data_IF_778871199128
#
_entry.id   IF_778871199128
#
_cell.length_a   1.000
_cell.length_b   1.000
_cell.length_c   1.000
_cell.angle_alpha   90.00
_cell.angle_beta   90.00
_cell.angle_gamma   90.00
#
_symmetry.space_group_name_H-M   'P 1'
#
loop_
_entity.id
_entity.type
_entity.pdbx_description
1 polymer ?
#
# COMPACT_ATOMS: atom_id res chain seq x y z
N UNK A 1 19.82 5.68 16.72
CA UNK A 1 19.33 4.52 16.16
C UNK A 1 18.15 4.67 16.50
N UNK A 2 17.79 4.82 14.78
CA UNK A 2 16.23 4.74 14.54
C UNK A 2 16.02 2.97 14.56
N UNK A 3 15.40 3.07 15.53
CA UNK A 3 14.92 1.10 15.37
C UNK A 3 14.21 0.83 14.11
N UNK A 4 14.17 -0.32 13.31
CA UNK A 4 13.84 -0.37 11.89
C UNK A 4 12.52 -1.21 12.40
N UNK A 5 11.90 -1.21 13.34
CA UNK A 5 10.54 -1.87 13.46
C UNK A 5 9.86 -0.42 13.75
N UNK A 6 10.02 0.67 14.17
CA UNK A 6 9.38 1.87 14.26
C UNK A 6 9.30 2.43 13.41
N UNK A 7 10.19 2.59 12.25
CA UNK A 7 10.13 2.92 10.80
C UNK A 7 9.23 1.92 10.22
N UNK A 8 8.89 0.55 10.38
CA UNK A 8 7.90 -0.18 9.45
C UNK A 8 6.50 -0.12 9.79
N UNK A 9 6.35 0.54 11.55
CA UNK A 9 5.01 0.48 11.95
C UNK A 9 4.74 1.81 10.96
N UNK A 10 5.69 3.16 11.29
CA UNK A 10 5.35 4.07 10.67
C UNK A 10 4.55 4.21 9.06
N UNK A 11 5.66 3.57 8.71
CA UNK A 11 5.23 2.82 7.00
C UNK A 11 3.67 2.21 6.68
N UNK A 12 3.56 1.14 7.68
CA UNK A 12 2.23 0.36 7.61
C UNK A 12 0.97 1.78 7.92
N UNK A 13 1.33 2.80 8.83
CA UNK A 13 0.14 3.34 9.47
C UNK A 13 -0.05 4.69 8.35
N UNK A 14 1.29 5.07 7.78
CA UNK A 14 0.79 6.04 6.51
C UNK A 14 -0.08 5.58 5.26
N UNK A 15 0.65 3.71 4.66
CA UNK A 15 -0.10 3.11 3.97
C UNK A 15 -1.90 3.04 4.10
N UNK A 16 -1.98 2.73 5.73
CA UNK A 16 -3.53 3.16 6.16
C UNK A 16 -4.23 4.53 6.08
N UNK A 17 -3.30 5.52 6.20
CA UNK A 17 -3.87 6.89 6.08
C UNK A 17 -4.21 7.16 5.07
N UNK A 18 -3.65 7.07 4.12
CA UNK A 18 -3.42 7.45 2.46
C UNK A 18 -4.69 6.06 1.95
N UNK A 19 -4.32 5.00 2.09
CA UNK A 19 -5.72 3.77 1.79
C UNK A 19 -6.90 4.62 2.24
N UNK A 20 -7.61 4.79 3.45
CA UNK A 20 -9.03 5.23 3.48
C UNK A 20 -9.53 6.32 2.47
N UNK A 21 -8.28 7.38 1.82
CA UNK A 21 -9.13 8.24 0.80
C UNK A 21 -9.09 7.61 -0.33
N UNK A 22 -8.69 6.35 -0.65
CA UNK A 22 -8.46 5.49 -1.53
C UNK A 22 -9.66 4.46 -1.81
N UNK A 23 -10.15 3.70 -0.88
CA UNK A 23 -10.77 2.94 -0.39
C UNK A 23 -12.36 2.70 -1.29
N UNK A 24 -13.44 4.19 -1.05
CA UNK A 24 -14.44 4.29 -1.72
C UNK A 24 -14.37 3.94 -3.15
N UNK A 25 -12.92 4.17 -3.66
CA UNK A 25 -13.13 4.35 -5.07
C UNK A 25 -12.35 3.45 -5.78
N UNK A 26 -11.56 2.23 -5.13
CA UNK A 26 -10.79 1.24 -5.51
C UNK A 26 -11.50 0.08 -5.13
N UNK A 27 -12.20 0.31 -4.41
CA UNK A 27 -12.69 -1.01 -3.07
C UNK A 27 -11.76 -2.30 -3.07
N UNK A 28 -10.76 -1.50 -2.70
CA UNK A 28 -9.94 -2.73 -2.19
C UNK A 28 -9.14 -2.62 -0.76
N UNK A 29 -8.27 -4.03 -0.60
CA UNK A 29 -8.15 -4.02 0.91
C UNK A 29 -6.83 -3.30 1.71
N UNK A 30 -6.23 -2.18 0.35
CA UNK A 30 -4.76 -1.61 1.25
C UNK A 30 -4.80 -0.78 2.40
N UNK A 31 -6.43 -0.73 2.88
CA UNK A 31 -6.57 -0.11 4.06
C UNK A 31 -6.63 -1.14 5.45
N UNK A 32 -6.90 -2.05 5.08
CA UNK A 32 -7.52 -3.30 6.07
C UNK A 32 -5.59 -3.89 6.09
N UNK A 33 -5.38 -3.92 5.17
CA UNK A 33 -3.52 -4.49 5.14
C UNK A 33 -2.63 -3.61 5.31
N UNK A 34 -2.70 -2.35 5.31
CA UNK A 34 -2.14 -1.21 6.23
C UNK A 34 -2.29 -1.50 7.49
N UNK A 35 -3.31 -1.22 8.42
CA UNK A 35 -3.62 -1.71 9.54
C UNK A 35 -2.98 -3.32 10.04
N UNK A 36 -3.34 -4.16 9.59
CA UNK A 36 -3.15 -5.42 9.54
C UNK A 36 -1.49 -5.44 9.43
N UNK A 37 -0.54 -4.74 8.88
CA UNK A 37 1.14 -4.20 8.80
C UNK A 37 1.41 -3.93 10.26
N UNK A 38 0.53 -2.45 10.34
CA UNK A 38 0.74 -1.85 11.54
C UNK A 38 1.15 -2.86 13.09
N UNK A 39 -0.13 -3.54 13.26
CA UNK A 39 -0.74 -3.90 14.39
C UNK A 39 0.17 -5.20 14.45
N UNK A 40 0.77 -5.84 13.21
CA UNK A 40 1.66 -7.05 13.39
C UNK A 40 3.24 -6.69 13.56
N UNK A 41 3.54 -5.73 13.04
CA UNK A 41 5.01 -5.32 13.65
C UNK A 41 5.13 -4.39 14.75
N UNK A 42 3.83 -3.85 15.39
CA UNK A 42 3.61 -3.15 16.59
C UNK A 42 3.43 -4.35 17.48
N UNK A 43 3.02 -5.23 17.37
CA UNK A 43 2.57 -6.43 18.60
C UNK A 43 3.91 -7.47 18.42
N UNK A 44 4.38 -7.46 17.43
CA UNK A 44 5.20 -9.07 17.37
C UNK A 44 6.12 -9.16 18.58
N UNK A 45 6.59 -10.29 19.11
CA UNK A 45 7.72 -10.21 19.64
C UNK A 45 9.21 -10.22 18.89
N UNK A 46 10.52 -9.87 19.91
CA UNK A 46 11.57 -9.93 18.90
C UNK A 46 12.60 -11.17 18.20
N UNK A 47 11.87 -11.72 19.19
CA UNK A 47 12.00 -13.45 18.79
C UNK A 47 11.54 -14.00 17.17
N UNK A 48 10.22 -13.31 16.82
CA UNK A 48 9.12 -13.10 16.17
C UNK A 48 9.03 -12.69 14.71
N UNK A 49 10.31 -11.61 15.16
CA UNK A 49 10.48 -10.14 13.84
C UNK A 49 10.49 -10.39 12.61
N UNK A 50 11.14 -11.85 12.33
CA UNK A 50 11.72 -11.55 10.99
C UNK A 50 10.87 -12.94 10.65
N UNK A 51 10.30 -13.90 11.14
CA UNK A 51 8.84 -14.55 10.65
C UNK A 51 7.89 -13.89 10.27
N UNK A 52 7.63 -12.36 11.33
CA UNK A 52 6.42 -11.70 10.85
C UNK A 52 6.47 -10.91 9.55
N UNK A 53 8.07 -10.40 9.24
CA UNK A 53 8.65 -9.63 8.10
C UNK A 53 8.61 -10.37 7.18
N UNK A 54 9.27 -11.29 7.10
CA UNK A 54 8.53 -12.34 5.91
C UNK A 54 7.73 -12.52 5.24
N UNK A 55 6.47 -12.44 6.42
CA UNK A 55 4.78 -12.96 6.05
C UNK A 55 4.48 -11.73 5.43
N UNK A 56 4.48 -10.62 5.73
CA UNK A 56 4.47 -9.09 5.60
C UNK A 56 4.76 -8.62 4.08
N UNK A 57 6.59 -9.05 3.76
CA UNK A 57 6.84 -8.79 2.81
C UNK A 57 6.11 -9.16 1.54
N UNK A 58 5.57 -10.96 1.65
CA UNK A 58 5.13 -11.34 0.52
C UNK A 58 3.93 -10.92 0.37
N UNK A 59 2.98 -10.56 1.48
CA UNK A 59 2.10 -10.10 1.03
C UNK A 59 2.00 -8.77 1.05
N UNK A 60 2.73 -8.16 0.75
CA UNK A 60 2.62 -6.70 0.02
C UNK A 60 3.89 -6.86 -0.92
N UNK A 61 4.47 -7.05 -1.42
CA UNK A 61 4.64 -7.45 -2.88
C UNK A 61 3.57 -8.11 -3.90
N UNK A 62 2.90 -8.82 -3.13
CA UNK A 62 1.34 -9.26 -4.08
C UNK A 62 0.29 -7.94 -4.03
N UNK A 63 0.54 -7.02 -2.99
CA UNK A 63 -0.32 -6.23 -2.96
C UNK A 63 0.12 -4.86 -3.74
N UNK A 64 1.52 -4.58 -3.41
CA UNK A 64 1.80 -3.72 -4.92
C UNK A 64 1.83 -3.91 -6.38
N UNK A 65 1.57 -5.63 -6.43
CA UNK A 65 1.71 -6.12 -7.86
C UNK A 65 0.30 -5.72 -8.39
N UNK A 66 -0.89 -6.18 -7.64
CA UNK A 66 -1.49 -5.54 -7.96
C UNK A 66 -2.74 -4.89 -7.83
N UNK A 67 -1.80 -3.25 -7.23
CA UNK A 67 -1.82 -1.67 -7.32
C UNK A 67 -1.68 -1.22 -8.52
N UNK A 68 -0.21 -2.11 -8.92
CA UNK A 68 0.56 -1.12 -10.63
C UNK A 68 -0.81 -1.86 -11.75
N UNK A 69 -1.12 -3.09 -11.38
CA UNK A 69 -2.37 -3.84 -12.47
C UNK A 69 -3.59 -2.35 -12.63
N UNK A 70 -3.84 -2.45 -11.11
CA UNK A 70 -5.25 -1.70 -11.11
C UNK A 70 -4.54 -0.07 -11.91
N UNK A 71 -3.51 0.68 -11.39
CA UNK A 71 -3.88 1.77 -11.91
C UNK A 71 -3.17 1.92 -13.46
N UNK A 72 -2.72 0.70 -13.86
CA UNK A 72 -2.74 0.53 -15.28
C UNK A 72 -4.27 0.02 -15.85
N UNK A 73 -4.52 -0.36 -15.71
CA UNK A 73 -6.32 -0.49 -15.98
C UNK A 73 -7.16 0.22 -15.71
N UNK A 74 -7.11 1.26 -14.78
CA UNK A 74 -8.29 2.43 -14.60
C UNK A 74 -7.36 3.46 -15.16
N UNK A 75 -6.34 4.10 -15.53
CA UNK A 75 -5.92 4.06 -16.48
C UNK A 75 -6.44 4.71 -17.58
N UNK A 76 -6.63 3.16 -18.38
CA UNK A 76 -6.99 3.07 -19.68
C UNK A 76 -8.47 3.22 -19.57
N UNK A 77 -9.50 2.70 -18.40
CA UNK A 77 -11.04 2.83 -18.39
C UNK A 77 -10.68 4.60 -18.74
N UNK A 78 -10.00 5.25 -17.59
CA UNK A 78 -10.69 6.27 -17.34
C UNK A 78 -10.03 7.79 -18.39
N UNK A 79 -9.45 7.14 -19.30
CA UNK A 79 -8.64 7.54 -20.62
C UNK A 79 -10.09 7.57 -21.62
N UNK A 80 -10.96 6.76 -21.48
CA UNK A 80 -11.84 6.41 -22.21
C UNK A 80 -13.36 7.34 -22.39
N UNK A 81 -14.16 7.87 -23.33
CA UNK A 81 -14.61 8.95 -23.47
C UNK A 81 -15.86 8.31 -23.16
N UNK A 82 -17.00 8.38 -22.20
CA UNK A 82 -18.43 7.07 -22.33
C UNK A 82 -19.49 7.82 -23.49
N UNK A 83 -20.11 7.60 -24.52
CA UNK A 83 -20.93 7.81 -24.67
C UNK A 83 -21.81 7.92 -24.47
N UNK A 84 -22.28 7.75 -23.11
CA UNK A 84 -23.70 8.30 -22.41
C UNK A 84 -22.90 8.49 -20.89
N UNK A 85 -23.49 9.87 -20.41
CA UNK A 85 -23.02 10.49 -19.21
C UNK A 85 -22.38 11.25 -19.12
N UNK A 86 -21.76 11.80 -20.46
CA UNK A 86 -20.50 12.84 -20.35
C UNK A 86 -19.96 13.99 -19.49
N UNK A 87 -21.39 14.64 -18.49
CA UNK A 87 -21.43 15.64 -17.59
C UNK A 87 -21.04 15.21 -16.23
N UNK A 88 -21.77 13.78 -15.96
CA UNK A 88 -21.43 13.55 -14.90
C UNK A 88 -20.10 12.91 -14.78
N UNK A 89 -18.99 12.14 -16.17
CA UNK A 89 -17.94 11.86 -16.16
C UNK A 89 -16.79 12.51 -15.92
N UNK A 90 -17.29 13.72 -16.41
CA UNK A 90 -16.46 15.03 -16.24
C UNK A 90 -16.32 15.61 -14.60
N UNK A 91 -17.55 15.42 -14.04
CA UNK A 91 -17.39 15.74 -12.74
C UNK A 91 -16.38 15.26 -11.77
N UNK A 92 -16.44 14.01 -12.64
CA UNK A 92 -15.37 13.08 -11.54
C UNK A 92 -14.22 13.32 -11.96
N UNK A 93 -13.81 13.69 -12.81
CA UNK A 93 -11.90 13.72 -13.32
C UNK A 93 -11.26 13.89 -12.35
N UNK A 94 -11.38 15.01 -11.70
CA UNK A 94 -10.57 15.57 -10.51
C UNK A 94 -9.78 14.24 -9.10
N UNK A 95 -11.58 14.16 -9.03
CA UNK A 95 -11.32 12.63 -7.99
C UNK A 95 -10.39 11.59 -8.57
N UNK A 96 -10.46 10.94 -9.88
CA UNK A 96 -10.08 10.21 -10.61
C UNK A 96 -8.41 10.54 -10.67
N UNK A 97 -8.07 11.70 -10.97
CA UNK A 97 -7.03 12.34 -10.97
C UNK A 97 -6.12 12.11 -9.26
N UNK A 98 -6.60 12.33 -8.45
CA UNK A 98 -6.13 12.46 -7.16
C UNK A 98 -6.56 11.08 -6.47
N UNK A 99 -7.45 10.41 -7.41
CA UNK A 99 -7.14 8.97 -7.12
C UNK A 99 -5.86 7.88 -7.35
N UNK A 100 -5.50 8.07 -8.30
CA UNK A 100 -4.40 7.57 -9.65
C UNK A 100 -3.43 8.22 -8.48
N UNK A 101 -3.06 9.27 -8.42
CA UNK A 101 -1.84 9.87 -7.84
C UNK A 101 -1.40 9.45 -5.76
N UNK A 102 -2.69 9.41 -5.15
CA UNK A 102 -2.76 8.56 -3.61
C UNK A 102 -2.45 6.98 -3.75
N UNK A 103 -3.00 6.58 -5.53
CA UNK A 103 -2.37 5.01 -5.48
C UNK A 103 -1.23 5.13 -5.96
N UNK A 104 -0.44 6.29 -6.60
CA UNK A 104 1.07 5.92 -6.71
C UNK A 104 1.74 6.29 -5.45
N UNK A 105 1.12 6.81 -4.36
CA UNK A 105 2.07 6.86 -3.02
C UNK A 105 2.18 5.90 -2.39
N UNK A 106 0.71 4.87 -2.47
CA UNK A 106 0.49 3.87 -1.92
C UNK A 106 1.70 3.31 -1.93
N UNK A 107 1.67 2.86 -3.01
CA UNK A 107 2.65 1.82 -3.66
C UNK A 107 4.00 2.57 -3.51
N UNK A 108 4.47 3.81 -3.40
CA UNK A 108 6.03 3.60 -3.07
C UNK A 108 5.98 3.91 -1.41
N UNK A 109 5.35 3.62 -0.62
CA UNK A 109 5.08 3.56 0.60
C UNK A 109 5.33 1.83 1.27
N UNK A 110 4.57 0.86 0.03
CA UNK A 110 4.17 -0.19 0.16
C UNK A 110 6.17 -0.48 0.26
N UNK A 111 6.64 -0.22 -1.03
CA UNK A 111 7.84 -0.44 -1.47
C UNK A 111 8.78 0.02 -0.44
N UNK A 112 8.74 0.94 0.02
CA UNK A 112 9.33 1.78 1.16
C UNK A 112 9.47 0.34 2.34
N UNK A 113 8.28 0.27 2.69
CA UNK A 113 7.84 -0.92 3.76
C UNK A 113 8.70 -2.10 3.47
N UNK A 114 8.56 -2.70 2.36
CA UNK A 114 8.98 -3.86 1.49
C UNK A 114 10.76 -3.96 1.80
N UNK A 115 11.34 -2.55 1.53
CA UNK A 115 12.68 -2.43 1.97
C UNK A 115 13.11 -2.48 3.08
N UNK A 116 12.35 -1.85 4.10
CA UNK A 116 12.62 -2.32 5.34
C UNK A 116 12.78 -3.57 5.83
N UNK A 117 11.34 -4.05 5.60
CA UNK A 117 10.69 -5.57 6.08
C UNK A 117 11.90 -6.25 5.46
N UNK A 118 12.79 -6.50 4.17
CA UNK A 118 13.59 -7.15 4.10
C UNK A 118 14.87 -6.88 4.69
N UNK A 119 15.29 -5.86 5.14
CA UNK A 119 16.25 -5.49 6.15
C UNK A 119 16.17 -6.49 7.51
N UNK A 120 15.19 -6.20 7.96
CA UNK A 120 14.41 -7.13 9.08
C UNK A 120 14.69 -8.62 9.23
N UNK A 121 14.45 -8.96 8.01
CA UNK A 121 14.27 -10.47 7.55
C UNK A 121 15.48 -10.73 7.19
N UNK A 122 16.58 -10.24 6.80
CA UNK A 122 17.96 -10.44 6.74
C UNK A 122 18.81 -10.59 8.49
N UNK A 123 18.55 -9.49 8.89
CA UNK A 123 19.06 -9.20 10.24
C UNK A 123 18.95 -10.26 11.33
N UNK A 124 18.09 -11.53 10.75
CA UNK A 124 18.89 -12.92 10.79
C UNK A 124 19.87 -13.60 10.50
N UNK A 125 20.31 -13.52 9.31
CA UNK A 125 21.99 -14.02 9.01
C UNK A 125 23.06 -13.18 9.35
N UNK A 126 23.25 -12.89 10.94
CA UNK A 126 24.26 -11.92 11.31
C UNK A 126 24.61 -12.10 12.94
N UNK A 127 23.15 -12.95 13.61
CA UNK A 127 23.47 -13.20 14.83
C UNK A 127 23.86 -14.73 15.27
#
# INVERSE_FOLDING_TARGET
>A
MVDGKQICENLFFSVACVSIFTCVIRSDYNFAMGLLGYYLIKNTSDSKISTTASSLLLINVLLIVMDILWCYTMSSVWSSKPSKNQAAWKGFDNIRSITMWLSIVNIILKGAACGFLWMLYKGKGKQ
#
